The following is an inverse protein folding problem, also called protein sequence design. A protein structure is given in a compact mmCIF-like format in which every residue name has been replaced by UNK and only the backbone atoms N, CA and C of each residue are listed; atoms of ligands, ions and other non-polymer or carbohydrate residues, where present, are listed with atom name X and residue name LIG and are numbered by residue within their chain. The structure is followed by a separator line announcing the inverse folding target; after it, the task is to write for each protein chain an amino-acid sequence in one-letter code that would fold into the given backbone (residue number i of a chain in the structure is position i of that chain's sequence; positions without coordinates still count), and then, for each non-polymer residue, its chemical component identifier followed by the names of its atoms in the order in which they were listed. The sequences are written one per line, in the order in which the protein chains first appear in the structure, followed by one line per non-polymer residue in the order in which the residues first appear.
data_IF_968001896656
#
_entry.id   IF_968001896656
#
_cell.length_a   1.000
_cell.length_b   1.000
_cell.length_c   1.000
_cell.angle_alpha   90.00
_cell.angle_beta   90.00
_cell.angle_gamma   90.00
#
_symmetry.space_group_name_H-M   'P 1'
#
loop_
_entity.id
_entity.type
_entity.pdbx_description
1 polymer ?
#
# COMPACT_ATOMS: atom_id res chain seq x y z
N UNK A 1 -30.67 20.60 15.04
CA UNK A 1 -30.91 18.84 15.37
C UNK A 1 -30.32 18.46 14.11
N UNK A 2 -28.95 18.50 13.17
CA UNK A 2 -29.16 17.82 11.80
C UNK A 2 -27.95 16.89 11.96
N UNK A 3 -28.58 15.66 12.11
CA UNK A 3 -28.02 14.80 12.27
C UNK A 3 -28.28 13.62 11.02
N UNK A 4 -27.37 13.97 9.76
CA UNK A 4 -26.93 13.14 8.79
C UNK A 4 -26.16 13.61 7.32
N UNK A 5 -25.98 14.34 7.90
CA UNK A 5 -24.48 15.36 6.97
C UNK A 5 -22.89 14.62 7.20
N UNK A 6 -22.96 13.57 8.15
CA UNK A 6 -21.92 13.22 8.31
C UNK A 6 -20.89 11.74 7.24
N UNK A 7 -21.86 11.58 6.37
CA UNK A 7 -21.41 10.13 5.45
C UNK A 7 -20.86 10.37 4.42
N UNK A 8 -20.13 11.91 4.21
CA UNK A 8 -19.86 12.51 2.61
C UNK A 8 -18.59 12.40 2.55
N UNK A 9 -17.36 12.38 3.10
CA UNK A 9 -16.21 11.88 2.98
C UNK A 9 -15.39 10.55 2.50
N UNK A 10 -16.06 9.81 1.78
CA UNK A 10 -15.49 8.31 1.78
C UNK A 10 -16.12 7.91 0.29
N UNK A 11 -15.30 8.87 -0.71
CA UNK A 11 -15.40 8.66 -1.93
C UNK A 11 -14.19 9.27 -2.59
N UNK A 12 -13.50 8.68 -3.47
CA UNK A 12 -11.97 9.64 -3.89
C UNK A 12 -10.99 8.41 -3.34
N UNK A 13 -11.07 7.39 -3.51
CA UNK A 13 -9.93 6.44 -3.66
C UNK A 13 -10.59 6.01 -5.30
N UNK A 14 -11.32 6.45 -6.35
CA UNK A 14 -11.79 6.42 -7.07
C UNK A 14 -11.44 6.08 -8.65
N UNK A 15 -9.67 5.77 -8.47
CA UNK A 15 -9.19 4.70 -9.20
C UNK A 15 -8.78 3.93 -8.23
N UNK A 16 -9.18 3.09 -7.11
CA UNK A 16 -9.35 1.80 -7.59
C UNK A 16 -10.47 1.35 -7.97
N UNK A 17 -11.58 2.73 -8.49
CA UNK A 17 -12.75 2.35 -9.46
C UNK A 17 -12.03 1.23 -10.80
N UNK A 18 -12.65 0.35 -11.13
CA UNK A 18 -13.54 -0.25 -11.55
C UNK A 18 -13.92 -1.68 -10.55
N UNK A 19 -13.66 -1.84 -9.03
CA UNK A 19 -13.15 -2.74 -8.51
C UNK A 19 -12.85 -3.54 -7.26
N UNK A 20 -12.75 -2.56 -6.50
CA UNK A 20 -11.67 -2.63 -5.39
C UNK A 20 -11.68 -1.77 -4.02
N UNK A 21 -12.88 -1.25 -3.75
CA UNK A 21 -13.14 -0.95 -2.55
C UNK A 21 -14.45 -1.51 -2.58
N UNK A 22 -14.56 -3.15 -2.40
CA UNK A 22 -15.34 -3.41 -1.07
C UNK A 22 -15.83 -2.83 0.15
N UNK A 23 -16.53 -2.31 0.58
CA UNK A 23 -16.71 -1.77 1.36
C UNK A 23 -16.48 -2.48 2.21
N UNK A 24 -15.06 -2.36 3.57
CA UNK A 24 -14.76 -3.22 4.59
C UNK A 24 -16.09 -3.31 5.19
N UNK A 25 -16.22 -4.23 5.29
CA UNK A 25 -17.30 -4.90 6.85
C UNK A 25 -16.85 -4.11 7.87
N UNK A 26 -17.75 -3.92 8.97
CA UNK A 26 -17.33 -3.12 9.99
C UNK A 26 -16.70 -4.41 11.09
N UNK A 27 -17.07 -5.29 10.94
CA UNK A 27 -16.32 -6.25 11.81
C UNK A 27 -14.94 -6.49 11.12
N UNK A 28 -14.72 -6.65 10.15
CA UNK A 28 -13.01 -6.75 8.97
C UNK A 28 -12.55 -5.51 9.71
N UNK A 29 -12.53 -4.38 10.15
CA UNK A 29 -12.01 -3.68 10.61
C UNK A 29 -11.34 -3.97 12.21
N UNK A 30 -11.80 -4.41 13.03
CA UNK A 30 -11.82 -4.97 13.94
C UNK A 30 -10.47 -5.53 14.03
N UNK A 31 -10.27 -7.17 13.42
CA UNK A 31 -9.29 -7.78 12.96
C UNK A 31 -7.99 -6.97 12.23
N UNK A 32 -8.31 -6.01 11.36
CA UNK A 32 -7.46 -5.31 10.63
C UNK A 32 -6.64 -4.27 11.36
N UNK A 33 -7.26 -3.49 12.22
CA UNK A 33 -6.60 -2.70 13.07
C UNK A 33 -5.71 -3.67 14.16
N UNK A 34 -5.51 -4.65 14.61
CA UNK A 34 -5.21 -5.48 15.87
C UNK A 34 -3.95 -6.01 14.90
N UNK A 35 -3.83 -6.75 13.58
CA UNK A 35 -3.39 -6.90 12.61
C UNK A 35 -1.83 -5.53 12.37
N UNK A 36 -2.49 -4.56 11.65
CA UNK A 36 -1.72 -3.26 11.78
C UNK A 36 -0.81 -2.80 13.13
N UNK A 37 -1.35 -3.10 14.00
CA UNK A 37 -1.21 -2.46 15.33
C UNK A 37 0.24 -3.51 15.56
N UNK A 38 -0.21 -4.90 15.28
CA UNK A 38 1.13 -5.83 15.40
C UNK A 38 2.34 -6.16 14.93
N UNK A 39 1.85 -5.62 12.87
CA UNK A 39 2.99 -5.23 12.18
C UNK A 39 3.83 -3.84 12.27
N UNK A 40 3.14 -2.88 13.33
CA UNK A 40 4.07 -1.53 13.75
C UNK A 40 4.99 -2.00 14.74
N UNK A 41 4.54 -2.83 15.57
CA UNK A 41 4.85 -3.18 16.57
C UNK A 41 6.35 -3.44 16.91
N UNK A 42 6.54 -3.86 15.82
CA UNK A 42 7.79 -4.97 16.07
C UNK A 42 8.62 -4.90 14.38
N UNK A 43 8.79 -4.06 13.92
CA UNK A 43 9.24 -3.56 12.31
C UNK A 43 10.84 -3.79 12.04
N UNK A 44 10.56 -5.21 11.32
CA UNK A 44 12.22 -5.66 10.47
C UNK A 44 11.84 -5.42 9.52
N UNK A 45 12.76 -4.07 9.21
CA UNK A 45 12.52 -3.41 7.86
C UNK A 45 14.15 -2.63 7.64
N UNK A 46 14.53 -3.34 6.69
CA UNK A 46 16.20 -3.09 5.91
C UNK A 46 16.38 -2.47 4.96
N UNK A 47 16.29 -0.95 4.09
CA UNK A 47 16.60 -0.31 2.79
C UNK A 47 16.91 -1.31 1.95
N UNK A 48 18.18 -1.97 1.82
CA UNK A 48 18.97 -2.85 1.49
C UNK A 48 18.15 -4.28 0.78
N UNK A 49 17.32 -4.13 1.35
CA UNK A 49 16.55 -6.06 1.16
C UNK A 49 15.57 -5.44 0.50
N UNK A 50 14.95 -4.10 0.32
CA UNK A 50 14.08 -4.00 -0.02
C UNK A 50 13.79 -3.00 -1.82
N UNK A 51 15.22 -2.42 -1.72
CA UNK A 51 15.71 -1.99 -3.42
C UNK A 51 16.55 -3.16 -4.28
N UNK A 52 16.78 -4.11 -3.33
CA UNK A 52 17.74 -4.86 -4.13
C UNK A 52 16.77 -6.22 -4.96
N UNK A 53 15.24 -6.18 -4.84
CA UNK A 53 15.12 -6.74 -5.39
C UNK A 53 13.27 -6.61 -6.03
N UNK A 54 12.95 -7.46 -6.58
CA UNK A 54 11.90 -7.58 -7.03
C UNK A 54 11.11 -8.64 -6.84
N UNK A 55 9.42 -8.05 -6.28
CA UNK A 55 8.27 -8.55 -5.24
C UNK A 55 7.16 -8.82 -6.06
N UNK A 56 7.01 -10.37 -5.99
CA UNK A 56 5.67 -10.92 -7.00
C UNK A 56 4.88 -10.71 -5.41
N UNK A 57 3.90 -10.19 -5.63
CA UNK A 57 2.71 -10.34 -4.92
C UNK A 57 1.29 -11.36 -5.17
N UNK A 58 1.19 -12.30 -3.85
CA UNK A 58 0.94 -13.56 -4.42
C UNK A 58 -0.53 -13.35 -3.57
N UNK A 59 -0.53 -12.41 -2.38
CA UNK A 59 -1.86 -12.49 -1.66
C UNK A 59 -1.79 -10.91 -1.29
N UNK A 60 -3.47 -10.65 -1.45
CA UNK A 60 -4.19 -9.12 -1.27
C UNK A 60 -4.71 -9.52 -0.13
N UNK A 61 -5.74 -8.76 0.42
CA UNK A 61 -6.49 -8.26 1.62
C UNK A 61 -7.32 -7.75 1.36
N UNK A 62 -8.52 -7.40 1.10
CA UNK A 62 -9.71 -6.46 0.90
C UNK A 62 -9.62 -5.49 -0.40
N UNK A 63 -8.71 -6.03 -1.27
CA UNK A 63 -8.47 -5.64 -2.73
C UNK A 63 -8.57 -6.80 -3.61
N UNK A 64 -9.24 -6.99 -4.84
CA UNK A 64 -8.97 -8.08 -5.60
C UNK A 64 -8.01 -7.86 -6.62
N UNK A 65 -7.23 -7.82 -6.95
CA UNK A 65 -5.62 -7.78 -7.93
C UNK A 65 -6.40 -8.73 -8.99
N UNK A 66 -6.99 -9.25 -9.39
CA UNK A 66 -7.83 -10.23 -10.31
C UNK A 66 -6.12 -11.50 -10.45
N UNK A 67 -6.86 -12.16 -11.34
CA UNK A 67 -5.54 -13.10 -12.13
C UNK A 67 -4.30 -12.84 -12.21
N UNK A 68 -4.39 -11.19 -11.95
CA UNK A 68 -2.63 -10.74 -12.73
C UNK A 68 -1.65 -11.29 -10.79
N UNK A 69 -0.23 -11.27 -12.16
CA UNK A 69 0.91 -11.48 -11.00
C UNK A 69 1.63 -9.81 -10.86
N UNK A 70 1.16 -9.39 -9.96
CA UNK A 70 1.85 -7.82 -9.56
C UNK A 70 3.32 -7.95 -9.01
N UNK A 71 3.90 -7.25 -9.84
CA UNK A 71 5.22 -7.09 -9.25
C UNK A 71 5.13 -5.95 -8.74
N UNK A 72 6.08 -5.75 -7.40
CA UNK A 72 6.34 -4.50 -6.41
C UNK A 72 7.96 -4.43 -6.30
N UNK A 73 8.21 -3.42 -7.07
CA UNK A 73 9.55 -2.74 -6.81
C UNK A 73 9.57 -1.48 -5.89
N UNK A 74 10.50 -1.66 -5.41
CA UNK A 74 11.22 -0.14 -4.58
C UNK A 74 12.79 0.07 -5.23
N UNK A 75 12.68 1.89 -5.52
CA UNK A 75 13.72 2.15 -5.97
C UNK A 75 13.94 3.53 -5.06
N UNK A 76 15.13 3.89 -5.14
CA UNK A 76 15.66 5.23 -4.52
C UNK A 76 14.89 6.09 -5.08
N UNK A 77 14.33 7.40 -4.97
CA UNK A 77 13.90 8.18 -5.82
C UNK A 77 14.76 9.51 -6.43
N UNK A 78 14.86 9.71 -7.69
CA UNK A 78 15.06 10.49 -8.39
C UNK A 78 14.61 11.83 -8.62
N UNK A 79 15.34 12.84 -8.85
CA UNK A 79 14.66 14.61 -9.11
C UNK A 79 13.65 14.27 -9.72
N UNK A 80 13.69 12.95 -11.32
CA UNK A 80 12.60 12.88 -12.00
C UNK A 80 11.48 12.84 -12.00
N UNK A 81 11.27 11.40 -10.80
CA UNK A 81 10.39 10.86 -10.11
C UNK A 81 10.11 11.95 -9.06
N UNK A 82 10.18 12.59 -8.20
CA UNK A 82 10.24 13.41 -7.36
C UNK A 82 9.40 14.75 -7.96
N UNK A 83 9.90 15.44 -9.10
CA UNK A 83 9.11 16.04 -9.74
C UNK A 83 7.84 15.86 -10.50
N UNK A 84 7.24 14.74 -11.30
CA UNK A 84 6.63 13.96 -11.89
C UNK A 84 5.71 14.40 -10.65
N UNK A 85 5.64 13.33 -9.62
CA UNK A 85 4.48 13.09 -8.53
C UNK A 85 4.36 14.45 -8.05
N UNK A 86 5.27 15.47 -7.37
CA UNK A 86 5.33 16.46 -6.87
C UNK A 86 4.16 17.57 -8.24
N UNK A 87 4.41 17.82 -9.02
CA UNK A 87 3.88 18.65 -10.12
C UNK A 87 2.26 18.52 -10.12
N UNK A 88 2.06 17.11 -10.22
CA UNK A 88 0.49 16.06 -10.07
C UNK A 88 0.15 16.38 -9.41
N UNK A 89 0.67 15.85 -7.84
CA UNK A 89 0.08 16.05 -6.46
C UNK A 89 0.07 17.08 -5.67
N UNK A 90 0.57 18.03 -5.54
CA UNK A 90 1.25 19.06 -4.18
C UNK A 90 -0.09 19.51 -4.21
N UNK A 91 -0.93 20.48 -5.23
CA UNK A 91 -2.32 20.78 -5.16
C UNK A 91 -2.89 20.77 -4.30
N UNK A 92 -3.08 19.19 -4.83
CA UNK A 92 -4.17 18.04 -3.73
C UNK A 92 -4.07 17.48 -2.63
N UNK A 93 -2.76 17.76 -1.88
CA UNK A 93 -2.16 17.21 -0.82
C UNK A 93 -3.32 18.54 0.24
N UNK A 94 -3.59 17.49 1.67
CA UNK A 94 -4.18 18.82 2.76
C UNK A 94 -2.37 19.04 3.07
N UNK A 95 -1.53 17.79 3.40
CA UNK A 95 -0.17 18.39 4.02
C UNK A 95 1.03 18.01 3.16
N UNK A 96 1.78 19.33 2.74
CA UNK A 96 3.07 18.75 1.68
C UNK A 96 3.51 18.27 2.89
N UNK A 97 4.49 16.97 2.08
CA UNK A 97 5.78 16.37 2.63
C UNK A 97 7.10 17.19 2.02
N UNK A 98 8.26 16.28 2.89
CA UNK A 98 9.42 16.89 2.44
C UNK A 98 9.50 16.55 1.01
N UNK A 99 9.28 16.77 -0.15
CA UNK A 99 9.63 16.66 -0.80
C UNK A 99 11.13 15.77 -1.16
N UNK A 100 11.98 16.40 -1.66
CA UNK A 100 13.18 16.36 -1.43
C UNK A 100 13.90 15.60 -0.74
N UNK A 101 12.99 14.96 0.35
CA UNK A 101 13.27 13.80 1.77
C UNK A 101 12.77 12.54 1.43
N UNK A 102 12.16 12.24 -0.27
CA UNK A 102 11.35 10.98 -0.45
C UNK A 102 12.35 9.86 -0.04
N UNK A 103 12.31 8.30 0.37
CA UNK A 103 13.21 8.06 0.72
C UNK A 103 13.13 6.78 -0.18
N UNK A 104 11.65 6.52 -0.98
CA UNK A 104 11.78 5.49 -1.73
C UNK A 104 10.64 5.86 -3.30
N UNK A 105 10.76 5.37 -3.79
CA UNK A 105 9.76 5.35 -5.42
C UNK A 105 9.18 3.67 -5.13
N UNK A 106 8.02 3.32 -5.01
CA UNK A 106 7.38 1.84 -4.95
C UNK A 106 6.77 1.99 -6.58
N UNK A 107 6.73 1.09 -6.97
CA UNK A 107 6.59 0.61 -8.37
C UNK A 107 5.44 -0.41 -8.04
N UNK A 108 4.30 -0.45 -8.55
CA UNK A 108 3.14 -1.85 -9.00
C UNK A 108 2.30 -1.57 -10.17
N UNK A 109 2.61 -2.38 -10.90
CA UNK A 109 1.83 -2.26 -12.39
C UNK A 109 1.57 -1.15 -13.25
N UNK A 110 2.57 -0.68 -12.89
CA UNK A 110 3.44 0.94 -13.22
C UNK A 110 2.56 1.80 -12.85
N UNK A 111 1.64 1.54 -11.72
CA UNK A 111 1.35 2.97 -10.37
C UNK A 111 2.47 2.88 -9.51
N UNK A 112 2.55 4.63 -9.12
CA UNK A 112 3.79 5.13 -8.24
C UNK A 112 3.33 5.10 -7.43
N UNK A 113 4.27 5.52 -6.24
CA UNK A 113 4.05 5.98 -5.37
C UNK A 113 5.42 6.89 -4.49
N UNK A 114 5.62 7.86 -3.95
CA UNK A 114 7.07 8.54 -3.28
C UNK A 114 6.68 7.61 -1.85
N UNK A 115 7.59 7.34 -0.92
CA UNK A 115 7.67 7.37 0.61
C UNK A 115 8.24 8.15 1.22
N UNK A 116 8.06 8.76 2.08
CA UNK A 116 8.67 9.70 2.97
C UNK A 116 8.86 8.51 4.45
N UNK A 117 10.09 9.24 5.34
CA UNK A 117 10.07 8.69 7.01
C UNK A 117 8.94 8.83 7.64
N UNK A 118 8.30 8.12 7.86
CA UNK A 118 6.76 8.35 9.32
C UNK A 118 7.78 9.31 10.31
N UNK A 119 7.21 10.35 10.87
CA UNK A 119 7.19 11.05 11.84
C UNK A 119 7.83 10.51 13.19
N UNK A 120 7.05 9.77 13.65
CA UNK A 120 7.83 8.87 14.84
C UNK A 120 8.50 8.31 14.65
N UNK A 121 9.59 8.28 13.83
CA UNK A 121 10.90 7.55 13.44
C UNK A 121 11.14 5.75 13.48
N UNK A 122 9.42 5.02 13.87
CA UNK A 122 9.67 3.55 13.41
C UNK A 122 9.83 2.84 12.02
N UNK A 123 10.38 2.25 12.38
CA UNK A 123 11.84 1.77 11.03
C UNK A 123 9.98 0.97 10.04
N UNK A 124 10.17 0.80 8.57
CA UNK A 124 9.04 0.14 8.11
C UNK A 124 7.79 0.99 8.18
N UNK A 125 7.21 1.87 8.99
CA UNK A 125 6.72 3.39 8.89
C UNK A 125 6.75 4.19 7.88
N UNK A 126 5.64 4.58 7.24
CA UNK A 126 5.90 5.68 6.26
C UNK A 126 4.80 6.44 5.69
N UNK A 127 4.85 7.60 5.43
CA UNK A 127 3.51 8.67 4.69
C UNK A 127 4.07 8.08 3.37
N UNK A 128 3.13 8.34 2.39
CA UNK A 128 2.82 7.80 1.25
C UNK A 128 2.58 8.94 0.38
N UNK A 129 2.38 9.48 -1.02
CA UNK A 129 1.85 9.86 -2.02
C UNK A 129 1.78 9.19 -3.10
N UNK A 130 0.62 8.99 -3.61
CA UNK A 130 0.57 8.00 -4.71
C UNK A 130 0.30 9.52 -6.04
N UNK A 131 1.18 8.52 -7.42
CA UNK A 131 0.56 9.18 -8.22
C UNK A 131 -0.49 8.66 -8.98
N UNK A 132 -1.34 9.84 -9.15
CA UNK A 132 -2.53 9.51 -10.08
C UNK A 132 -2.15 10.73 -11.26
N UNK A 133 -2.85 10.24 -12.22
CA UNK A 133 -2.32 10.79 -13.39
C UNK A 133 -3.59 11.73 -13.84
N UNK A 134 -3.59 12.96 -14.42
CA UNK A 134 -4.59 13.62 -14.68
C UNK A 134 -5.98 13.29 -15.08
N UNK A 135 -6.58 12.21 -15.74
CA UNK A 135 -7.30 11.52 -16.08
C UNK A 135 -8.20 11.00 -15.38
N UNK A 136 -6.72 10.10 -14.33
CA UNK A 136 -7.48 9.36 -12.83
C UNK A 136 -8.36 10.53 -12.11
N UNK A 137 -8.27 12.04 -12.16
CA UNK A 137 -8.57 12.55 -11.31
C UNK A 137 -10.12 13.06 -11.59
N UNK A 138 -11.10 12.22 -10.94
CA UNK A 138 -12.40 12.61 -11.28
C UNK A 138 -12.79 13.93 -10.60
N UNK A 139 -13.70 14.62 -11.01
CA UNK A 139 -14.14 15.91 -10.51
C UNK A 139 -14.58 16.10 -8.89
N UNK A 140 -14.95 14.81 -8.05
CA UNK A 140 -14.98 15.39 -7.04
C UNK A 140 -13.82 15.14 -6.16
N UNK A 141 -12.40 14.67 -6.61
CA UNK A 141 -11.54 14.31 -6.03
C UNK A 141 -10.69 15.98 -6.19
N UNK A 142 -10.78 16.56 -7.63
CA UNK A 142 -9.92 18.03 -7.47
C UNK A 142 -10.68 18.79 -6.31
N UNK A 143 -11.93 18.49 -5.19
CA UNK A 143 -12.17 19.40 -4.74
C UNK A 143 -12.49 19.11 -3.16
N UNK A 144 -11.30 17.74 -3.12
CA UNK A 144 -10.81 17.01 -1.56
C UNK A 144 -9.45 16.80 -2.02
N UNK A 145 -8.93 17.79 -0.47
CA UNK A 145 -7.75 17.27 -0.57
C UNK A 145 -7.49 15.99 0.21
N UNK A 146 -6.40 15.66 0.10
CA UNK A 146 -5.80 14.11 0.01
C UNK A 146 -5.06 14.08 1.59
N UNK A 147 -5.23 13.28 1.82
CA UNK A 147 -3.93 13.05 3.39
C UNK A 147 -3.04 12.32 2.91
N UNK A 148 -1.87 12.07 3.44
CA UNK A 148 -0.80 11.23 3.58
C UNK A 148 -1.09 9.93 3.50
N UNK A 149 -0.51 8.97 3.03
CA UNK A 149 -1.15 7.67 3.04
C UNK A 149 -0.11 7.26 3.94
N UNK A 150 -0.18 6.52 5.36
CA UNK A 150 0.20 5.38 6.31
C UNK A 150 0.21 4.31 5.84
N UNK A 151 1.17 4.39 5.34
CA UNK A 151 1.91 2.71 4.56
C UNK A 151 2.92 1.84 6.06
N UNK A 152 2.73 0.42 6.37
CA UNK A 152 3.30 0.00 6.75
C UNK A 152 4.22 -1.51 5.85
N UNK A 153 5.39 -1.65 6.23
CA UNK A 153 5.65 -2.29 5.17
C UNK A 153 7.19 -3.07 6.09
N UNK A 154 6.97 -4.76 6.04
CA UNK A 154 7.72 -5.04 7.30
C UNK A 154 7.95 -6.56 6.83
N UNK A 155 9.20 -7.10 6.78
CA UNK A 155 9.65 -8.29 6.31
C UNK A 155 9.61 -9.69 7.12
N UNK A 156 9.30 -10.68 6.66
CA UNK A 156 9.00 -11.55 7.39
C UNK A 156 9.98 -12.88 6.73
N UNK A 157 10.52 -13.78 7.78
CA UNK A 157 11.51 -15.27 8.13
C UNK A 157 12.86 -14.24 7.31
N UNK A 158 13.47 -13.81 8.02
CA UNK A 158 14.56 -12.71 7.58
C UNK A 158 14.89 -12.50 5.86
N UNK A 159 13.66 -11.64 5.54
CA UNK A 159 13.47 -11.32 4.70
C UNK A 159 13.09 -12.00 3.10
N UNK A 160 12.71 -13.22 3.42
CA UNK A 160 11.81 -14.24 2.32
C UNK A 160 10.59 -13.42 1.48
N UNK A 161 9.71 -13.15 2.95
CA UNK A 161 8.60 -12.27 2.26
C UNK A 161 8.42 -10.51 2.80
N UNK A 162 7.51 -10.27 2.25
CA UNK A 162 7.67 -9.10 2.57
C UNK A 162 5.74 -8.68 2.89
N UNK A 163 5.17 -7.70 3.62
CA UNK A 163 4.14 -7.79 4.04
C UNK A 163 4.26 -6.13 3.84
N UNK A 164 2.90 -5.52 3.18
CA UNK A 164 2.77 -4.16 3.06
C UNK A 164 1.60 -3.71 3.09
N UNK A 165 1.09 -2.83 4.28
CA UNK A 165 -0.29 -2.50 4.54
C UNK A 165 -0.61 -1.12 4.83
N UNK A 166 -1.74 -0.49 4.44
CA UNK A 166 -1.93 0.60 4.79
C UNK A 166 -3.35 1.03 5.92
N UNK A 167 -2.32 1.32 7.06
CA UNK A 167 -3.57 0.76 8.09
C UNK A 167 -4.50 2.04 8.38
N UNK A 168 -4.35 3.16 7.68
CA UNK A 168 -5.37 4.49 7.81
C UNK A 168 -6.43 4.01 7.23
N UNK A 169 -6.66 3.70 5.90
CA UNK A 169 -8.06 3.72 4.99
C UNK A 169 -8.52 2.44 4.93
N UNK A 170 -7.99 1.63 6.10
CA UNK A 170 -8.73 -0.45 5.86
C UNK A 170 -8.02 -0.94 4.33
N UNK A 171 -7.38 0.09 3.42
CA UNK A 171 -7.27 -0.56 2.26
C UNK A 171 -6.15 -1.47 1.97
N UNK A 172 -5.96 -2.69 1.32
CA UNK A 172 -4.91 -3.04 0.74
C UNK A 172 -3.99 -3.54 1.33
N UNK A 173 -3.69 -4.76 2.34
CA UNK A 173 -2.67 -5.59 2.65
C UNK A 173 -2.31 -6.26 1.53
N UNK A 174 -0.66 -6.47 1.47
CA UNK A 174 -0.12 -7.37 0.43
C UNK A 174 0.74 -8.45 1.11
N UNK A 175 0.92 -10.06 0.20
CA UNK A 175 2.15 -10.46 0.76
C UNK A 175 2.67 -11.05 -0.33
N UNK A 176 3.62 -9.93 -0.15
CA UNK A 176 5.18 -10.21 -1.80
C UNK A 176 5.98 -11.04 -1.43
N UNK A 177 6.91 -12.17 -2.48
CA UNK A 177 7.78 -12.54 -1.91
C UNK A 177 9.05 -12.35 -2.86
N UNK A 178 10.12 -12.78 -2.42
CA UNK A 178 10.98 -12.46 -3.37
C UNK A 178 10.95 -12.89 -4.32
N UNK A 179 11.73 -12.06 -6.17
CA UNK A 179 11.35 -13.04 -6.82
C UNK A 179 12.35 -14.57 -6.83
N UNK A 180 13.39 -13.88 -7.28
CA UNK A 180 14.61 -14.80 -6.75
C UNK A 180 14.74 -15.72 -5.41
N UNK A 181 14.76 -16.90 -5.74
CA UNK A 181 14.32 -17.86 -4.28
C UNK A 181 13.12 -18.07 -4.05
N UNK A 182 12.05 -17.95 -4.88
CA UNK A 182 10.49 -18.03 -4.50
C UNK A 182 10.34 -19.33 -3.84
N UNK A 183 10.02 -18.94 -2.58
CA UNK A 183 9.34 -20.15 -1.83
C UNK A 183 8.14 -21.28 -2.26
N UNK A 184 7.55 -22.10 -2.13
CA UNK A 184 6.93 -23.19 -2.59
C UNK A 184 5.26 -22.68 -2.15
N UNK A 185 4.31 -22.90 -2.73
CA UNK A 185 2.93 -22.68 -2.88
C UNK A 185 2.41 -22.69 -0.91
N UNK A 186 2.47 -23.85 -0.87
CA UNK A 186 2.31 -24.39 0.83
C UNK A 186 3.15 -23.10 1.76
N UNK A 187 4.52 -23.04 1.40
CA UNK A 187 5.17 -21.90 2.35
C UNK A 187 4.00 -20.28 2.26
N UNK A 188 3.98 -19.99 1.02
CA UNK A 188 3.46 -18.96 1.22
C UNK A 188 1.96 -18.88 1.53
N UNK A 189 1.10 -19.92 1.59
CA UNK A 189 -0.15 -20.27 1.59
C UNK A 189 -0.26 -20.42 3.42
N UNK A 190 0.85 -20.87 4.41
CA UNK A 190 1.20 -21.17 5.45
C UNK A 190 1.54 -19.28 6.34
N UNK A 191 2.31 -18.86 5.42
CA UNK A 191 2.62 -17.62 5.94
C UNK A 191 1.61 -16.79 5.89
N UNK A 192 0.76 -16.59 4.68
CA UNK A 192 -0.59 -15.78 4.15
C UNK A 192 -2.05 -16.21 5.63
N UNK A 193 -1.91 -17.52 5.77
CA UNK A 193 -2.77 -17.81 6.50
C UNK A 193 -2.56 -17.48 8.10
N UNK A 194 -1.58 -16.41 8.82
CA UNK A 194 -0.56 -16.05 9.52
C UNK A 194 -1.58 -14.71 10.14
N UNK A 195 -2.01 -14.55 8.62
CA UNK A 195 -1.99 -12.48 8.69
C UNK A 195 -4.00 -12.83 8.14
N UNK A 196 -4.76 -12.31 9.22
CA UNK A 196 -6.00 -11.94 9.18
C UNK A 196 -6.41 -10.41 8.66
N UNK A 197 -6.03 -9.98 7.64
CA UNK A 197 -6.35 -8.49 7.24
C UNK A 197 -7.87 -8.21 6.75
N UNK A 198 -8.79 -9.58 6.93
CA UNK A 198 -9.86 -9.68 6.20
C UNK A 198 -10.26 -10.80 5.08
N UNK A 199 -10.91 -10.01 4.40
CA UNK A 199 -11.11 -11.47 2.62
C UNK A 199 -9.59 -11.17 1.93
N UNK A 200 -9.06 -12.48 2.19
CA UNK A 200 -8.15 -12.68 0.98
C UNK A 200 -8.15 -13.36 0.01
N UNK A 201 -7.42 -12.77 -1.14
CA UNK A 201 -7.62 -12.76 -2.88
C UNK A 201 -6.29 -13.31 -3.16
N UNK A 202 -5.97 -14.47 -3.70
CA UNK A 202 -5.16 -14.95 -3.87
C UNK A 202 -4.55 -14.37 -5.79
N UNK A 203 -3.35 -13.93 -5.64
CA UNK A 203 -3.10 -13.95 -7.05
C UNK A 203 -2.03 -14.33 -7.64
N UNK A 204 -1.48 -14.94 -8.81
CA UNK A 204 -0.79 -15.82 -9.38
C UNK A 204 -1.12 -17.22 -9.58
N UNK A 205 -2.50 -17.23 -9.83
CA UNK A 205 -2.75 -18.12 -9.73
C UNK A 205 -2.56 -19.58 -11.14
N UNK A 206 -1.96 -18.81 -12.19
CA UNK A 206 -1.45 -19.58 -13.02
C UNK A 206 0.30 -19.53 -13.09
N UNK A 207 0.63 -19.10 -11.84
CA UNK A 207 1.98 -19.10 -11.55
C UNK A 207 2.91 -20.25 -10.59
N UNK A 208 1.61 -20.70 -10.35
CA UNK A 208 1.85 -21.54 -8.78
C UNK A 208 2.67 -22.97 -9.34
#
# INVERSE_FOLDING_TARGET
MVLLDFIRVTLLTSIVVDGAIQSIRPEDLKGYNKICHSLTSEPYFEKSLAVESTWTVYYSWNLDLSNTCPELSFHYPDDTAINRIYSQMHRYMQTEPPWSEAVFEITMEGRRMLLFNDPSGIQGRFQGVPLIEDNEFDFAFKSTKIPLLEMSIKFLEGGKYLISSSCHVGGGSALAVRRKGRPKKAEIDAVAAAYDFGKRFPTCIKEW
#
